data_IF_309852566275
#
_entry.id   IF_309852566275
#
_cell.length_a   1.000
_cell.length_b   1.000
_cell.length_c   1.000
_cell.angle_alpha   90.00
_cell.angle_beta   90.00
_cell.angle_gamma   90.00
#
_symmetry.space_group_name_H-M   'P 1'
#
loop_
_entity.id
_entity.type
_entity.pdbx_description
1 polymer ?
#
# COMPACT_ATOMS: atom_id res chain seq x y z
N UNK A 1 -6.38 24.39 21.32
CA UNK A 1 -6.67 24.32 19.68
C UNK A 1 -7.72 23.66 19.31
N UNK A 2 -8.89 24.40 18.70
CA UNK A 2 -9.57 23.76 18.32
C UNK A 2 -9.37 23.03 16.93
N UNK A 3 -9.03 21.98 17.32
CA UNK A 3 -8.70 20.92 15.94
C UNK A 3 -9.76 21.27 14.99
N UNK A 4 -9.59 21.49 14.07
CA UNK A 4 -10.79 21.65 13.33
C UNK A 4 -11.00 19.90 13.10
N UNK A 5 -12.56 19.50 12.48
CA UNK A 5 -12.60 18.51 12.87
C UNK A 5 -12.52 18.11 11.30
N UNK A 6 -11.09 17.45 10.70
CA UNK A 6 -11.13 16.97 9.46
C UNK A 6 -11.92 15.83 8.80
N UNK A 7 -12.79 16.82 8.05
CA UNK A 7 -14.01 15.93 7.34
C UNK A 7 -13.77 15.35 5.87
N UNK A 8 -13.75 14.11 5.98
CA UNK A 8 -13.19 13.61 4.84
C UNK A 8 -14.02 12.95 4.18
N UNK A 9 -14.13 12.27 2.98
CA UNK A 9 -15.04 11.57 2.77
C UNK A 9 -15.01 9.80 3.34
N UNK A 10 -16.55 9.55 3.40
CA UNK A 10 -16.73 8.25 3.71
C UNK A 10 -15.93 6.66 3.23
N UNK A 11 -15.88 7.19 2.36
CA UNK A 11 -14.69 5.79 1.46
C UNK A 11 -13.21 5.98 2.33
N UNK A 12 -12.38 7.19 2.33
CA UNK A 12 -11.55 7.44 3.01
C UNK A 12 -11.54 7.36 4.51
N UNK A 13 -12.71 7.14 5.27
CA UNK A 13 -12.50 7.21 6.72
C UNK A 13 -12.84 5.18 6.67
N UNK A 14 -14.04 4.89 6.23
CA UNK A 14 -13.71 3.42 5.80
C UNK A 14 -12.34 2.74 5.34
N UNK A 15 -11.00 3.06 4.68
CA UNK A 15 -10.20 2.83 4.28
C UNK A 15 -9.33 2.89 5.02
N UNK A 16 -9.39 4.15 6.41
CA UNK A 16 -8.61 4.28 7.59
C UNK A 16 -8.52 3.41 8.22
N UNK A 17 -10.14 3.53 8.68
CA UNK A 17 -10.52 2.56 10.26
C UNK A 17 -10.61 1.31 9.72
N UNK A 18 -10.75 0.62 8.60
CA UNK A 18 -10.59 -0.74 8.20
C UNK A 18 -9.60 -1.40 7.34
N UNK A 19 -8.35 -1.14 7.54
CA UNK A 19 -7.39 -1.18 6.02
C UNK A 19 -7.12 -2.87 5.97
N UNK A 20 -7.09 -3.43 4.97
CA UNK A 20 -6.77 -4.66 4.60
C UNK A 20 -5.35 -5.02 4.12
N UNK A 21 -4.48 -4.22 3.74
CA UNK A 21 -3.25 -4.34 3.10
C UNK A 21 -2.14 -3.48 4.07
N UNK A 22 -2.46 -3.93 5.26
CA UNK A 22 -1.73 -3.39 6.45
C UNK A 22 -0.65 -5.11 5.91
N UNK A 23 0.89 -4.72 6.04
CA UNK A 23 1.88 -5.37 6.62
C UNK A 23 2.64 -5.32 5.82
N UNK A 24 4.47 -6.24 5.35
CA UNK A 24 5.14 -6.23 4.73
C UNK A 24 5.44 -7.20 4.18
N UNK A 25 6.04 -7.13 2.92
CA UNK A 25 6.35 -8.57 2.48
C UNK A 25 8.47 -8.09 2.66
N UNK A 26 8.61 -9.47 2.50
CA UNK A 26 9.84 -9.70 2.66
C UNK A 26 10.87 -10.49 1.66
N UNK A 27 11.85 -10.73 1.26
CA UNK A 27 12.35 -11.47 0.26
C UNK A 27 12.15 -12.97 0.33
N UNK A 28 11.67 -13.74 1.46
CA UNK A 28 11.33 -15.01 1.39
C UNK A 28 10.13 -15.32 0.57
N UNK A 29 9.20 -13.96 0.82
CA UNK A 29 7.94 -14.06 0.55
C UNK A 29 7.53 -13.83 -1.32
N UNK A 30 8.85 -12.96 -1.47
CA UNK A 30 8.99 -12.94 -3.48
C UNK A 30 9.61 -14.08 -4.04
N UNK A 31 10.44 -14.41 -3.27
CA UNK A 31 11.45 -15.60 -3.57
C UNK A 31 10.48 -17.75 -3.30
N UNK A 32 9.59 -17.28 -2.98
CA UNK A 32 8.71 -18.81 -2.60
C UNK A 32 7.41 -18.83 -3.30
N UNK A 33 7.52 -17.23 -3.97
CA UNK A 33 6.26 -17.35 -5.25
C UNK A 33 6.88 -16.85 -6.59
N UNK A 34 8.30 -17.21 -6.51
CA UNK A 34 8.82 -16.55 -8.09
C UNK A 34 9.18 -15.22 -8.90
N UNK A 35 8.46 -14.39 -7.64
CA UNK A 35 8.23 -12.91 -7.91
C UNK A 35 9.57 -12.33 -7.49
N UNK A 36 9.38 -10.97 -7.49
CA UNK A 36 10.09 -10.19 -7.50
C UNK A 36 9.74 -8.76 -6.33
N UNK A 37 10.32 -8.61 -5.42
CA UNK A 37 10.13 -7.31 -4.32
C UNK A 37 10.25 -6.21 -4.73
N UNK A 38 9.56 -4.97 -4.95
CA UNK A 38 10.05 -4.05 -5.05
C UNK A 38 9.53 -3.01 -3.79
N UNK A 39 10.18 -2.11 -3.04
CA UNK A 39 10.19 -1.78 -1.66
C UNK A 39 9.95 -0.26 -2.05
N UNK A 40 9.14 0.87 -2.04
CA UNK A 40 8.97 2.34 -1.93
C UNK A 40 8.46 2.70 -0.50
N UNK A 41 9.48 3.71 -0.32
CA UNK A 41 8.80 4.90 0.89
C UNK A 41 8.62 6.16 0.58
N UNK A 42 7.80 6.99 0.80
CA UNK A 42 7.58 8.15 1.21
C UNK A 42 7.35 8.56 2.43
N UNK A 43 8.17 9.94 2.72
CA UNK A 43 7.49 10.32 4.48
C UNK A 43 7.45 9.11 5.17
N UNK A 44 6.35 8.71 5.55
CA UNK A 44 6.12 8.01 6.66
C UNK A 44 5.11 6.90 6.10
N UNK A 45 4.76 6.41 5.41
CA UNK A 45 4.20 4.93 4.02
C UNK A 45 5.29 4.35 3.79
N UNK A 46 5.42 3.32 3.38
CA UNK A 46 6.31 2.34 3.31
C UNK A 46 4.90 1.37 2.73
N UNK A 47 5.98 1.25 0.79
CA UNK A 47 4.77 0.34 -0.01
C UNK A 47 5.76 -1.07 -0.27
N UNK A 48 5.01 -2.32 -0.33
CA UNK A 48 5.84 -3.78 -0.62
C UNK A 48 5.08 -4.35 -1.52
N UNK A 49 5.93 -4.61 -3.00
CA UNK A 49 5.21 -4.98 -4.13
C UNK A 49 5.36 -6.01 -4.19
N UNK A 50 5.01 -7.29 -4.12
CA UNK A 50 5.42 -8.56 -5.34
C UNK A 50 5.04 -8.38 -6.95
N UNK A 51 5.93 -8.21 -7.64
CA UNK A 51 5.61 -8.25 -9.36
C UNK A 51 6.07 -9.13 -10.16
N UNK A 52 5.22 -9.89 -11.18
CA UNK A 52 6.10 -10.54 -11.83
C UNK A 52 7.15 -9.87 -12.66
N UNK A 53 8.23 -10.85 -12.93
CA UNK A 53 9.76 -10.63 -13.66
C UNK A 53 9.33 -10.16 -14.93
N UNK A 54 8.34 -10.76 -15.75
CA UNK A 54 8.08 -11.14 -17.29
C UNK A 54 7.42 -10.34 -17.53
N UNK A 55 6.03 -10.26 -17.07
CA UNK A 55 4.95 -9.18 -17.30
C UNK A 55 5.11 -7.12 -17.02
N UNK A 56 6.24 -7.43 -15.33
CA UNK A 56 6.27 -6.66 -14.91
C UNK A 56 5.10 -5.44 -14.21
N UNK A 57 4.40 -6.34 -13.91
CA UNK A 57 3.07 -6.13 -13.00
C UNK A 57 3.06 -6.44 -12.00
N UNK A 58 2.26 -5.72 -10.97
CA UNK A 58 2.13 -5.64 -9.11
C UNK A 58 1.00 -7.03 -9.47
N UNK A 59 1.38 -7.99 -8.98
CA UNK A 59 0.47 -8.96 -8.36
C UNK A 59 0.30 -9.11 -7.13
N UNK A 60 0.37 -8.35 -6.16
CA UNK A 60 0.09 -8.09 -4.89
C UNK A 60 0.80 -7.00 -3.95
N UNK A 61 0.23 -6.05 -3.20
CA UNK A 61 0.56 -4.81 -2.63
C UNK A 61 0.24 -5.44 -1.04
N UNK A 62 1.08 -4.55 -0.29
CA UNK A 62 0.97 -4.29 1.27
C UNK A 62 1.33 -2.85 1.35
N UNK A 63 1.08 -2.47 2.69
CA UNK A 63 1.96 -1.66 3.13
C UNK A 63 1.95 -1.47 4.63
N UNK A 64 2.97 -0.52 4.76
CA UNK A 64 3.00 -0.04 6.44
C UNK A 64 2.87 1.36 6.52
N UNK A 65 2.36 2.08 7.52
CA UNK A 65 2.64 3.29 7.61
C UNK A 65 2.97 3.43 9.26
N UNK A 66 3.46 4.65 9.51
CA UNK A 66 3.68 4.98 11.20
C UNK A 66 2.52 6.74 11.15
N UNK A 67 2.41 7.32 9.78
CA UNK A 67 1.48 8.59 10.07
C UNK A 67 -0.18 7.90 10.45
N UNK A 68 -0.56 9.24 10.76
CA UNK A 68 -2.29 8.92 10.96
C UNK A 68 -3.22 8.77 9.84
N UNK A 69 -4.43 8.78 10.16
CA UNK A 69 -5.63 8.33 9.34
C UNK A 69 -5.06 8.71 7.75
N UNK A 70 -4.43 9.78 7.42
CA UNK A 70 -4.08 10.30 5.94
C UNK A 70 -3.26 9.07 5.43
N UNK A 71 -2.44 8.68 6.17
CA UNK A 71 -1.34 8.01 5.78
C UNK A 71 -1.84 6.67 5.55
N UNK A 72 -2.79 6.20 6.33
CA UNK A 72 -3.36 4.78 6.17
C UNK A 72 -4.18 4.98 5.37
N UNK A 73 -5.45 5.76 4.91
CA UNK A 73 -6.09 5.63 3.83
C UNK A 73 -5.18 5.51 2.74
N UNK A 74 -4.44 6.28 2.71
CA UNK A 74 -3.91 6.36 1.58
C UNK A 74 -2.93 4.97 1.10
N UNK A 75 -2.64 4.62 2.05
CA UNK A 75 -1.49 3.11 1.71
C UNK A 75 -2.79 2.11 1.43
N UNK A 76 -3.99 1.98 2.28
CA UNK A 76 -5.16 1.15 1.85
C UNK A 76 -5.68 1.44 0.52
N UNK A 77 -5.75 2.63 0.23
CA UNK A 77 -6.38 2.97 -1.18
C UNK A 77 -5.45 2.40 -2.45
N UNK A 78 -4.04 2.87 -1.90
CA UNK A 78 -2.97 2.84 -3.37
C UNK A 78 -2.97 0.96 -3.74
N UNK A 79 -2.66 0.10 -2.73
CA UNK A 79 -2.69 -0.92 -2.42
C UNK A 79 -3.60 -1.56 -3.29
N UNK A 80 -5.21 -0.97 -3.15
CA UNK A 80 -6.32 -1.56 -3.74
C UNK A 80 -6.02 -1.39 -5.00
N UNK A 81 -5.55 -0.24 -5.91
CA UNK A 81 -5.51 0.33 -6.82
C UNK A 81 -4.34 -0.32 -8.09
N UNK A 82 -3.37 -0.28 -7.30
CA UNK A 82 -2.19 -0.68 -8.24
C UNK A 82 -1.77 -2.01 -8.45
N UNK A 83 -2.82 -3.10 -8.28
CA UNK A 83 -2.59 -4.31 -8.43
C UNK A 83 -3.06 -4.35 -9.98
N UNK A 84 -2.29 -5.59 -10.67
CA UNK A 84 -2.50 -5.68 -12.11
C UNK A 84 -1.86 -4.22 -13.14
N UNK A 85 -1.37 -3.64 -12.31
CA UNK A 85 -0.82 -1.93 -13.30
C UNK A 85 0.69 -2.99 -13.41
N UNK A 86 0.96 -1.88 -14.44
CA UNK A 86 2.96 -2.25 -14.50
C UNK A 86 3.13 -1.17 -13.36
N UNK A 87 5.00 -1.65 -13.18
CA UNK A 87 5.86 -0.47 -12.33
C UNK A 87 5.58 0.68 -12.67
N UNK A 88 5.52 1.10 -13.99
CA UNK A 88 5.27 2.75 -14.46
C UNK A 88 4.15 3.09 -14.43
N UNK A 89 2.79 2.52 -14.17
CA UNK A 89 1.83 2.71 -14.26
C UNK A 89 1.15 3.06 -12.52
#
# INVERSE_FOLDING_TARGET
MTVAEEKFSKKFDEAAAHPKYRGAYDKDDASGKGMTLVEAKFKDTKVYLLADRVEDRVYSAKFFAYGGKVSVAIGETLCSMIKGLTLDE
#
